data_IF_122103693367
#
_entry.id   IF_122103693367
#
_cell.length_a   1.000
_cell.length_b   1.000
_cell.length_c   1.000
_cell.angle_alpha   90.00
_cell.angle_beta   90.00
_cell.angle_gamma   90.00
#
_symmetry.space_group_name_H-M   'P 1'
#
loop_
_entity.id
_entity.type
_entity.pdbx_description
1 polymer ?
#
# COMPACT_ATOMS: atom_id res chain seq x y z
N UNK A 1 14.34 12.96 -6.92
CA UNK A 1 13.13 12.05 -7.29
C UNK A 1 12.49 12.07 -6.47
N UNK A 2 11.33 11.50 -6.73
CA UNK A 2 9.81 10.95 -5.85
C UNK A 2 10.01 9.85 -6.39
N UNK A 3 9.63 8.46 -5.27
CA UNK A 3 9.19 7.25 -5.34
C UNK A 3 8.46 6.93 -4.61
N UNK A 4 7.30 5.93 -5.07
CA UNK A 4 6.19 5.21 -4.46
C UNK A 4 6.23 3.93 -4.98
N UNK A 5 6.17 2.93 -3.36
CA UNK A 5 5.77 1.44 -3.78
C UNK A 5 4.36 1.10 -3.19
N UNK A 6 4.29 0.03 -3.23
CA UNK A 6 3.44 -0.52 -2.16
C UNK A 6 3.48 -2.25 -1.78
N UNK A 7 2.63 -2.44 -1.00
CA UNK A 7 1.96 -3.91 -1.41
C UNK A 7 3.19 -4.71 -1.08
N UNK A 8 4.49 -4.55 -0.10
CA UNK A 8 5.43 -5.26 0.66
C UNK A 8 4.94 -6.66 1.29
N UNK A 9 3.94 -6.58 1.83
CA UNK A 9 3.62 -7.54 3.14
C UNK A 9 4.66 -7.95 4.03
N UNK A 10 5.57 -7.45 4.36
CA UNK A 10 6.35 -7.77 5.18
C UNK A 10 5.78 -8.63 6.31
N UNK A 11 6.89 -10.09 6.56
CA UNK A 11 6.17 -10.71 8.04
C UNK A 11 4.83 -11.79 7.35
N UNK A 12 4.47 -11.78 5.47
CA UNK A 12 3.27 -12.85 5.46
C UNK A 12 4.10 -14.39 5.86
N UNK A 13 3.25 -14.95 6.03
CA UNK A 13 3.25 -15.89 6.39
C UNK A 13 3.20 -17.08 5.24
N UNK A 14 2.70 -16.48 4.13
CA UNK A 14 2.55 -17.22 2.24
C UNK A 14 3.76 -16.68 1.96
N UNK A 15 4.52 -16.05 2.01
CA UNK A 15 5.77 -15.86 1.45
C UNK A 15 7.01 -16.76 2.05
N UNK A 16 7.30 -17.81 1.02
CA UNK A 16 8.37 -18.51 1.56
C UNK A 16 9.92 -17.52 1.38
N UNK A 17 10.66 -17.55 2.14
CA UNK A 17 12.01 -16.96 2.89
C UNK A 17 11.94 -15.52 3.22
N UNK A 18 11.07 -14.93 4.30
CA UNK A 18 10.24 -13.48 4.71
C UNK A 18 11.92 -12.77 5.09
N UNK A 19 13.05 -13.03 5.16
CA UNK A 19 14.09 -12.65 5.86
C UNK A 19 14.85 -12.01 4.18
N UNK A 20 14.75 -12.79 3.59
CA UNK A 20 15.50 -12.50 1.88
C UNK A 20 14.46 -11.56 1.32
N UNK A 21 13.58 -11.48 1.39
CA UNK A 21 12.16 -10.60 0.50
C UNK A 21 12.34 -9.38 1.32
N UNK A 22 11.92 -9.52 2.77
CA UNK A 22 13.06 -8.08 3.86
C UNK A 22 13.89 -7.55 3.17
N UNK A 23 15.60 -8.60 3.05
CA UNK A 23 16.33 -8.30 2.39
C UNK A 23 16.14 -7.34 0.97
N UNK A 24 15.63 -7.93 0.35
CA UNK A 24 15.56 -7.43 -1.18
C UNK A 24 14.66 -6.15 -1.12
N UNK A 25 13.42 -6.04 -0.07
CA UNK A 25 13.10 -4.80 -0.23
C UNK A 25 14.07 -3.48 0.34
N UNK A 26 15.05 -3.84 1.15
CA UNK A 26 15.97 -2.46 2.27
C UNK A 26 16.96 -2.10 0.71
N UNK A 27 17.33 -3.26 -0.10
CA UNK A 27 18.42 -3.00 -1.36
C UNK A 27 17.15 -2.24 -2.58
N UNK A 28 16.36 -2.46 -2.51
CA UNK A 28 15.49 -1.45 -3.51
C UNK A 28 15.10 -0.27 -2.86
N UNK A 29 14.98 0.16 -1.31
CA UNK A 29 15.42 1.03 -1.09
C UNK A 29 16.23 2.25 -0.76
N UNK A 30 17.72 1.31 -0.83
CA UNK A 30 18.88 1.99 -0.60
C UNK A 30 19.31 2.58 -2.26
N UNK A 31 19.26 1.54 -3.18
CA UNK A 31 18.95 2.11 -4.67
C UNK A 31 18.23 3.61 -4.83
N UNK A 32 16.99 3.65 -4.52
CA UNK A 32 15.82 4.70 -4.44
C UNK A 32 16.96 6.03 -4.02
N UNK A 33 17.80 5.62 -2.41
CA UNK A 33 18.58 6.68 -1.77
C UNK A 33 19.66 7.36 -2.61
N UNK A 34 19.80 7.07 -3.54
CA UNK A 34 20.66 7.74 -4.35
C UNK A 34 19.98 9.16 -5.14
N UNK A 35 19.18 9.13 -4.96
CA UNK A 35 18.63 10.41 -6.02
C UNK A 35 17.12 10.35 -5.10
N UNK A 36 16.97 10.08 -4.21
CA UNK A 36 15.20 10.43 -3.90
C UNK A 36 15.14 11.56 -2.81
N UNK A 37 14.24 12.31 -2.76
CA UNK A 37 14.15 13.59 -2.01
C UNK A 37 13.06 12.77 -0.98
N UNK A 38 12.11 11.97 -1.61
CA UNK A 38 10.64 11.39 -0.85
C UNK A 38 10.55 10.25 -1.42
N UNK A 39 10.17 9.12 -0.48
CA UNK A 39 10.13 8.06 -0.89
C UNK A 39 8.16 7.97 -0.24
N UNK A 40 7.11 7.38 -1.09
CA UNK A 40 5.59 7.38 -0.90
C UNK A 40 5.74 5.94 -0.62
N UNK A 41 5.16 5.14 0.29
CA UNK A 41 4.87 4.01 0.65
C UNK A 41 3.29 3.71 0.62
N UNK A 42 2.54 3.20 -0.51
CA UNK A 42 1.09 3.32 -0.52
C UNK A 42 0.14 2.31 -0.09
N UNK A 43 0.72 1.66 1.16
CA UNK A 43 0.25 0.96 2.17
C UNK A 43 0.37 -0.53 2.31
N UNK A 44 -0.12 -1.57 3.12
CA UNK A 44 0.13 -2.78 2.95
C UNK A 44 1.54 -3.33 2.75
N UNK A 45 2.69 -2.60 3.71
CA UNK A 45 3.91 -1.94 3.90
C UNK A 45 4.16 -4.06 5.05
N UNK A 46 3.39 -4.06 5.50
CA UNK A 46 3.10 -5.33 6.51
C UNK A 46 1.99 -6.09 6.45
N UNK A 47 1.96 -7.31 5.91
CA UNK A 47 1.27 -8.42 6.11
C UNK A 47 -0.44 -8.38 7.00
N UNK A 48 0.42 -8.05 8.45
CA UNK A 48 -0.49 -7.85 9.44
C UNK A 48 0.03 -6.63 10.73
N UNK A 49 -0.24 -5.84 10.72
CA UNK A 49 0.46 -4.64 11.77
C UNK A 49 -0.71 -4.23 12.53
N UNK A 50 -0.44 -4.55 14.02
CA UNK A 50 -1.40 -4.08 15.35
C UNK A 50 -0.33 -3.10 16.39
N UNK A 51 -0.74 -2.06 16.89
CA UNK A 51 0.18 -1.70 17.86
C UNK A 51 -0.68 -1.82 18.98
N UNK A 52 -0.10 -3.30 19.99
CA UNK A 52 -0.39 -3.54 21.08
C UNK A 52 -0.28 -2.40 22.52
N UNK A 53 -1.23 -2.66 23.37
CA UNK A 53 -0.68 -2.00 24.99
C UNK A 53 0.64 -2.67 25.54
N UNK A 54 0.57 -4.02 25.15
CA UNK A 54 1.73 -4.71 25.63
C UNK A 54 2.56 -4.68 24.55
N UNK A 55 3.90 -4.78 25.11
CA UNK A 55 5.25 -4.78 23.74
C UNK A 55 4.83 -6.23 23.43
N UNK A 56 4.97 -6.33 21.87
CA UNK A 56 5.10 -7.07 20.95
C UNK A 56 6.13 -7.24 20.71
N UNK A 57 6.78 -8.60 21.16
CA UNK A 57 8.18 -8.59 20.29
C UNK A 57 8.62 -9.45 19.07
N UNK A 58 7.65 -10.07 18.38
CA UNK A 58 7.58 -10.57 17.29
C UNK A 58 7.75 -9.40 15.87
N UNK A 59 7.58 -7.99 16.09
CA UNK A 59 7.72 -6.78 15.26
C UNK A 59 9.27 -7.00 15.71
N UNK A 60 10.28 -7.49 16.11
CA UNK A 60 11.84 -7.11 16.14
C UNK A 60 12.06 -7.57 15.06
N UNK A 61 11.16 -9.15 14.02
CA UNK A 61 11.87 -9.12 13.07
C UNK A 61 11.77 -8.06 11.53
N UNK A 62 11.13 -6.84 11.98
CA UNK A 62 11.11 -5.81 10.75
C UNK A 62 12.41 -4.74 11.15
N UNK A 63 13.11 -4.53 11.98
CA UNK A 63 14.08 -3.94 12.80
C UNK A 63 15.27 -3.89 11.92
N UNK A 64 15.36 -4.43 10.98
CA UNK A 64 16.30 -4.75 9.38
C UNK A 64 15.71 -3.00 8.62
N UNK A 65 14.55 -3.32 8.28
CA UNK A 65 14.12 -2.48 7.54
C UNK A 65 13.56 -0.84 8.06
N UNK A 66 13.18 -1.24 9.62
CA UNK A 66 12.52 0.06 10.71
C UNK A 66 14.44 1.23 10.52
N UNK A 67 15.32 0.29 11.02
CA UNK A 67 16.93 0.29 10.58
C UNK A 67 16.77 1.39 9.32
N UNK A 68 16.55 0.44 8.45
CA UNK A 68 16.90 1.75 7.05
C UNK A 68 16.10 2.70 6.88
N UNK A 69 14.98 2.96 7.26
CA UNK A 69 14.11 3.67 7.12
C UNK A 69 14.53 5.13 7.82
N UNK A 70 14.85 5.04 9.00
CA UNK A 70 15.72 5.53 10.07
C UNK A 70 16.87 6.69 9.37
N UNK A 71 17.77 5.28 9.08
CA UNK A 71 19.11 5.82 7.67
C UNK A 71 18.21 6.79 6.99
N UNK A 72 17.31 6.67 5.95
CA UNK A 72 17.15 7.30 5.56
C UNK A 72 16.52 8.41 5.35
N UNK A 73 15.72 8.59 6.63
CA UNK A 73 15.39 9.66 7.39
C UNK A 73 16.28 10.58 7.62
N UNK A 74 17.66 10.09 8.08
CA UNK A 74 18.98 10.79 8.62
C UNK A 74 19.33 11.40 7.41
N UNK A 75 19.39 11.02 6.17
CA UNK A 75 20.00 11.27 4.90
C UNK A 75 19.21 12.93 4.41
N UNK A 76 18.05 12.92 4.78
CA UNK A 76 17.14 13.97 4.55
C UNK A 76 16.11 13.87 3.50
N UNK A 77 15.50 12.40 3.36
CA UNK A 77 14.83 11.96 2.54
C UNK A 77 13.44 11.63 2.98
N UNK A 78 12.50 12.13 2.77
CA UNK A 78 11.20 12.42 3.35
C UNK A 78 10.24 11.18 3.17
N UNK A 79 10.05 10.18 3.94
CA UNK A 79 9.41 8.95 4.55
C UNK A 79 7.86 9.18 4.61
N UNK A 80 6.95 8.40 3.72
CA UNK A 80 5.73 8.61 3.81
C UNK A 80 4.83 7.48 3.87
N UNK A 81 4.51 6.62 4.61
CA UNK A 81 3.35 5.66 4.74
C UNK A 81 2.20 5.87 4.94
N UNK A 82 1.40 5.25 3.94
CA UNK A 82 0.00 5.14 4.21
C UNK A 82 -0.41 3.84 4.61
N UNK A 83 -1.47 3.86 5.20
CA UNK A 83 -2.02 2.60 5.79
C UNK A 83 -2.91 1.98 4.85
N UNK A 84 -3.10 0.62 4.37
CA UNK A 84 -3.60 0.14 3.63
C UNK A 84 -4.64 -1.02 4.53
N UNK A 85 -5.13 -1.93 3.94
CA UNK A 85 -6.79 -2.89 5.22
C UNK A 85 -5.62 -3.55 5.65
N UNK A 86 -4.11 -4.07 5.37
CA UNK A 86 -3.71 -4.94 6.60
C UNK A 86 -2.46 -4.62 7.64
N UNK A 87 -2.32 -2.96 7.66
CA UNK A 87 -1.34 -2.55 8.46
C UNK A 87 -2.34 -1.09 9.02
N UNK A 88 -3.88 -0.95 8.63
CA UNK A 88 -4.38 0.41 9.45
C UNK A 88 -3.97 0.72 11.21
N UNK A 89 -3.80 -0.30 12.24
CA UNK A 89 -3.62 -0.49 12.94
C UNK A 89 -2.47 0.04 13.67
N UNK A 90 -2.00 1.63 13.46
CA UNK A 90 -1.23 2.57 13.72
C UNK A 90 -1.22 3.41 14.40
N UNK A 91 -0.97 3.48 15.61
CA UNK A 91 -1.35 4.68 16.67
C UNK A 91 -0.07 5.28 16.97
N UNK A 92 1.06 5.45 16.61
CA UNK A 92 1.74 6.48 16.61
C UNK A 92 3.53 5.84 16.70
N UNK A 93 3.10 4.56 16.96
CA UNK A 93 4.38 3.49 16.98
C UNK A 93 4.94 3.23 16.19
N UNK A 94 4.71 3.58 15.08
CA UNK A 94 5.33 3.21 13.85
C UNK A 94 5.91 4.79 13.39
N UNK A 95 5.18 5.75 13.52
CA UNK A 95 6.09 6.96 13.33
C UNK A 95 7.74 6.80 14.15
N UNK A 96 7.16 7.02 15.55
CA UNK A 96 8.28 6.67 16.46
C UNK A 96 9.34 5.81 16.52
N UNK A 97 9.02 4.69 16.40
CA UNK A 97 10.34 3.73 14.94
C UNK A 97 11.03 3.89 13.84
N UNK A 98 10.01 4.64 13.24
CA UNK A 98 10.80 4.82 11.65
C UNK A 98 10.87 6.47 11.65
N UNK A 99 10.40 7.21 12.27
CA UNK A 99 10.60 8.75 11.47
C UNK A 99 9.69 8.98 10.13
N UNK A 100 9.01 8.18 9.84
CA UNK A 100 8.03 8.27 8.85
C UNK A 100 6.86 9.19 8.77
N UNK A 101 6.20 9.78 8.39
CA UNK A 101 4.60 10.55 8.14
C UNK A 101 3.65 9.49 7.68
N UNK A 102 2.76 9.23 8.91
CA UNK A 102 2.19 8.29 8.48
C UNK A 102 0.67 9.25 8.09
N UNK A 103 0.16 8.65 6.94
CA UNK A 103 -0.95 8.61 6.31
C UNK A 103 -1.93 8.16 6.69
N UNK A 104 -3.18 8.00 7.04
CA UNK A 104 -4.28 7.09 7.26
C UNK A 104 -5.59 7.37 6.23
N UNK A 105 -5.38 8.31 5.38
CA UNK A 105 -6.39 8.83 4.52
C UNK A 105 -5.63 9.25 3.07
N UNK A 106 -6.17 9.17 2.09
CA UNK A 106 -5.81 9.39 0.65
C UNK A 106 -5.66 11.06 0.66
N UNK A 107 -4.53 11.48 0.29
CA UNK A 107 -4.14 12.71 -0.23
C UNK A 107 -3.92 13.29 -1.55
N UNK A 108 -4.05 14.04 -1.53
CA UNK A 108 -3.52 15.00 -3.15
C UNK A 108 -2.34 16.07 -2.97
N UNK A 109 -1.17 15.58 -3.33
CA UNK A 109 0.31 16.80 -3.60
C UNK A 109 0.73 17.06 -4.76
N UNK A 110 1.19 18.33 -4.47
CA UNK A 110 1.57 18.93 -5.96
C UNK A 110 3.50 19.03 -5.57
N UNK A 111 3.73 18.25 -6.84
CA UNK A 111 5.01 18.01 -7.10
C UNK A 111 5.10 18.16 -8.76
N UNK A 112 6.60 19.24 -8.76
CA UNK A 112 7.24 19.08 -10.04
C UNK A 112 6.07 19.76 -10.96
N UNK A 113 5.26 20.88 -10.81
CA UNK A 113 4.44 21.07 -11.51
C UNK A 113 3.08 20.45 -12.01
N UNK A 114 2.87 18.62 -11.19
CA UNK A 114 2.21 18.33 -11.38
C UNK A 114 1.01 18.00 -10.10
N UNK A 115 -0.46 17.03 -10.25
CA UNK A 115 -0.99 16.71 -9.29
C UNK A 115 -1.40 16.06 -9.08
N UNK A 116 -0.87 15.05 -8.02
CA UNK A 116 -1.15 13.62 -7.77
C UNK A 116 -1.65 13.07 -6.51
N UNK A 117 -3.24 12.40 -6.75
CA UNK A 117 -3.89 11.80 -6.16
C UNK A 117 -2.92 10.51 -5.29
N UNK A 118 -2.63 9.85 -4.06
CA UNK A 118 -2.41 9.25 -3.52
C UNK A 118 -3.32 8.27 -2.27
N UNK A 119 -3.34 7.17 -2.86
CA UNK A 119 -3.91 6.26 -1.71
C UNK A 119 -3.68 4.72 -1.70
N UNK A 120 -3.91 3.68 -0.84
CA UNK A 120 -3.85 2.74 -0.67
C UNK A 120 -4.95 1.66 -2.23
N UNK A 121 -6.40 2.12 -1.87
CA UNK A 121 -7.18 2.14 -2.83
C UNK A 121 -8.29 1.40 -2.48
N UNK A 122 -8.02 0.38 -1.25
CA UNK A 122 -8.82 -0.31 -0.46
C UNK A 122 -10.01 0.28 -0.66
N UNK A 123 -11.00 0.20 -0.60
CA UNK A 123 -12.42 0.64 -0.93
C UNK A 123 -12.86 1.74 -1.53
N UNK A 124 -12.26 1.91 -2.15
CA UNK A 124 -12.12 3.47 -3.06
C UNK A 124 -12.91 3.20 -4.73
N UNK A 125 -14.21 3.47 -5.07
CA UNK A 125 -14.98 2.69 -5.36
C UNK A 125 -16.08 4.26 -5.96
N UNK A 126 -16.28 3.77 -7.68
CA UNK A 126 -17.28 5.10 -8.24
C UNK A 126 -18.70 5.18 -7.11
N UNK A 127 -19.14 6.29 -7.29
CA UNK A 127 -20.88 6.50 -6.20
C UNK A 127 -21.87 5.49 -6.92
N UNK A 128 -21.85 4.99 -8.23
CA UNK A 128 -22.88 4.21 -8.95
C UNK A 128 -21.80 2.98 -8.81
N UNK A 129 -20.90 2.58 -8.07
CA UNK A 129 -20.38 1.37 -8.54
C UNK A 129 -21.27 0.13 -8.22
N UNK A 130 -22.28 0.34 -7.87
CA UNK A 130 -23.30 -0.83 -7.96
C UNK A 130 -24.23 -0.73 -9.51
N UNK A 131 -23.86 -0.37 -10.45
CA UNK A 131 -24.25 -0.14 -11.48
C UNK A 131 -23.68 -1.30 -12.35
N UNK A 132 -22.06 -1.05 -12.01
CA UNK A 132 -20.77 -2.07 -12.90
C UNK A 132 -20.90 -3.44 -12.91
N UNK A 133 -21.57 -3.82 -11.85
CA UNK A 133 -21.17 -5.17 -10.91
C UNK A 133 -22.37 -5.83 -10.56
N UNK A 134 -22.34 -7.44 -11.03
CA UNK A 134 -23.81 -7.98 -10.94
C UNK A 134 -23.64 -8.93 -9.21
N UNK A 135 -25.25 -8.92 -8.66
CA UNK A 135 -25.40 -8.99 -7.47
C UNK A 135 -24.74 -9.76 -6.51
N UNK A 136 -24.23 -10.79 -7.41
CA UNK A 136 -22.81 -12.02 -6.48
C UNK A 136 -21.81 -10.95 -5.65
N UNK A 137 -21.22 -10.28 -6.76
CA UNK A 137 -20.54 -9.45 -6.77
C UNK A 137 -20.40 -7.92 -6.03
N UNK A 138 -21.76 -7.15 -6.24
CA UNK A 138 -22.11 -6.10 -4.81
C UNK A 138 -22.31 -6.62 -3.62
N UNK A 139 -23.06 -8.21 -3.04
CA UNK A 139 -22.93 -8.89 -2.10
C UNK A 139 -21.24 -9.01 -1.40
N UNK A 140 -20.23 -9.45 -1.88
CA UNK A 140 -19.32 -9.20 -1.85
C UNK A 140 -18.30 -7.67 -1.50
N UNK A 141 -18.39 -6.94 -2.70
CA UNK A 141 -17.71 -5.62 -1.68
C UNK A 141 -18.75 -5.18 -0.86
N UNK A 142 -20.11 -5.47 -0.29
CA UNK A 142 -20.63 -4.76 0.57
C UNK A 142 -20.13 -5.34 1.94
N UNK A 143 -20.22 -6.82 1.89
CA UNK A 143 -19.27 -7.35 3.10
C UNK A 143 -17.65 -6.99 3.38
N UNK A 144 -17.14 -6.80 1.88
CA UNK A 144 -16.02 -6.38 2.42
C UNK A 144 -16.14 -4.58 3.26
N UNK A 145 -16.90 -3.62 2.69
CA UNK A 145 -16.80 -2.37 3.18
C UNK A 145 -17.63 -2.12 4.55
N UNK A 146 -18.55 -3.27 5.04
CA UNK A 146 -18.78 -3.78 6.07
C UNK A 146 -17.86 -4.00 7.20
N UNK A 147 -16.89 -5.16 6.64
CA UNK A 147 -16.18 -5.78 7.53
C UNK A 147 -14.58 -3.99 7.42
N UNK A 148 -14.61 -3.49 7.05
CA UNK A 148 -13.83 -2.11 7.12
C UNK A 148 -14.11 -1.47 7.49
N UNK A 149 -15.37 -0.99 7.94
CA UNK A 149 -16.01 -0.39 9.12
C UNK A 149 -16.23 -1.14 10.20
N UNK A 150 -15.79 -2.48 9.85
CA UNK A 150 -15.87 -2.61 12.07
C UNK A 150 -14.21 -2.47 12.32
N UNK A 151 -13.61 -2.79 11.15
CA UNK A 151 -12.17 -2.68 11.52
C UNK A 151 -11.75 -1.27 12.07
N UNK A 152 -12.36 -0.34 11.50
CA UNK A 152 -12.09 1.27 11.22
C UNK A 152 -12.88 1.85 12.95
N UNK A 153 -13.47 0.79 13.38
CA UNK A 153 -14.26 1.39 14.65
C UNK A 153 -13.32 1.51 15.83
N UNK A 154 -12.94 2.46 16.35
CA UNK A 154 -12.22 2.92 17.62
C UNK A 154 -12.23 2.26 18.95
N UNK A 155 -13.76 1.69 19.38
CA UNK A 155 -13.89 0.94 20.27
C UNK A 155 -13.10 -0.39 20.15
N UNK A 156 -13.67 -0.98 19.03
CA UNK A 156 -13.12 -2.11 18.73
C UNK A 156 -11.50 -2.00 18.39
N UNK A 157 -10.93 -1.37 18.00
CA UNK A 157 -9.62 -1.03 17.94
C UNK A 157 -9.09 -1.00 19.54
N UNK A 158 -9.61 -0.33 20.52
CA UNK A 158 -8.74 -0.31 21.46
C UNK A 158 -9.01 -1.52 22.15
N UNK A 159 -10.16 -2.32 22.56
CA UNK A 159 -10.48 -3.64 22.68
C UNK A 159 -9.16 -4.80 21.90
N UNK A 160 -8.87 -4.58 20.95
CA UNK A 160 -8.07 -5.37 20.23
C UNK A 160 -6.81 -5.42 20.53
N UNK A 161 -6.19 -4.00 20.94
CA UNK A 161 -4.95 -3.50 21.69
C UNK A 161 -4.79 -4.14 22.85
N UNK A 162 -5.79 -4.10 23.82
CA UNK A 162 -6.38 -5.34 25.02
C UNK A 162 -5.62 -6.33 25.09
N UNK A 163 -5.38 -6.94 23.74
CA UNK A 163 -5.21 -8.44 23.87
C UNK A 163 -4.21 -8.69 23.67
N UNK A 164 -3.40 -9.97 24.27
CA UNK A 164 -1.94 -10.32 24.37
C UNK A 164 -1.62 -10.50 23.24
N UNK A 165 -0.14 -10.02 22.31
CA UNK A 165 0.09 -10.10 21.48
C UNK A 165 -0.01 -11.11 20.51
N UNK A 166 0.45 -12.74 21.42
CA UNK A 166 0.59 -14.01 20.66
C UNK A 166 -1.19 -14.45 20.30
N UNK A 167 -1.91 -13.89 20.91
CA UNK A 167 -3.25 -13.83 20.57
C UNK A 167 -4.01 -13.30 19.27
N UNK A 168 -3.55 -11.75 20.01
CA UNK A 168 -3.92 -10.81 18.00
C UNK A 168 -3.50 -11.26 16.81
N UNK A 169 -1.94 -11.39 17.16
CA UNK A 169 -0.80 -11.92 16.49
C UNK A 169 -1.60 -13.45 15.15
N UNK A 170 -1.74 -14.48 16.38
CA UNK A 170 -2.41 -15.75 15.52
C UNK A 170 -3.94 -15.38 15.14
N UNK A 171 -4.27 -14.27 15.50
CA UNK A 171 -5.49 -14.09 14.61
C UNK A 171 -5.31 -13.39 13.14
N UNK A 172 -4.90 -12.12 13.60
CA UNK A 172 -4.47 -11.55 12.50
C UNK A 172 -3.50 -12.17 11.52
N UNK A 173 -2.42 -12.81 11.10
CA UNK A 173 -1.69 -13.25 10.56
C UNK A 173 -2.71 -14.26 9.91
N UNK A 174 -3.02 -15.18 10.93
CA UNK A 174 -4.22 -16.00 10.48
C UNK A 174 -5.22 -15.94 8.91
N UNK A 175 -5.67 -14.23 9.41
CA UNK A 175 -6.48 -13.78 8.39
C UNK A 175 -5.70 -13.41 7.11
N UNK A 176 -4.82 -12.74 7.21
CA UNK A 176 -3.87 -12.15 6.42
C UNK A 176 -3.08 -13.68 5.56
N UNK A 177 -2.92 -14.49 5.69
CA UNK A 177 -2.30 -15.61 5.24
C UNK A 177 -3.32 -16.53 4.68
N UNK A 178 -4.64 -16.53 5.11
CA UNK A 178 -5.94 -17.01 4.54
C UNK A 178 -6.24 -16.07 3.04
N UNK A 179 -6.15 -14.72 3.06
CA UNK A 179 -6.56 -13.95 1.92
C UNK A 179 -5.61 -14.16 1.25
N UNK A 180 -4.25 -13.73 1.90
CA UNK A 180 -2.91 -14.07 0.31
C UNK A 180 -2.62 -15.78 -0.36
N UNK A 181 -2.92 -16.59 0.50
CA UNK A 181 -3.06 -17.65 -0.37
C UNK A 181 -3.91 -17.95 -1.48
N UNK A 182 -5.61 -17.19 -0.95
CA UNK A 182 -6.49 -17.40 -1.89
C UNK A 182 -6.08 -16.33 -3.53
N UNK A 183 -5.35 -15.31 -2.56
CA UNK A 183 -4.88 -14.69 -3.77
C UNK A 183 -3.93 -15.14 -4.77
N UNK A 184 -2.83 -15.71 -4.29
CA UNK A 184 -1.61 -16.08 -5.01
C UNK A 184 -2.72 -17.82 -5.52
N UNK A 185 -3.60 -18.11 -5.19
CA UNK A 185 -4.10 -19.13 -5.96
C UNK A 185 -5.47 -18.81 -7.46
N UNK A 186 -5.62 -17.83 -7.19
CA UNK A 186 -6.51 -17.14 -7.69
C UNK A 186 -6.09 -15.72 -8.39
N UNK A 187 -4.99 -15.45 -9.00
CA UNK A 187 -4.69 -13.87 -9.04
C UNK A 187 -5.83 -13.26 -9.79
N UNK A 188 -6.05 -11.93 -9.47
CA UNK A 188 -7.46 -11.19 -10.02
C UNK A 188 -6.47 -10.24 -10.93
N UNK A 189 -6.27 -10.36 -12.30
CA UNK A 189 -6.16 -9.55 -13.03
C UNK A 189 -7.03 -8.36 -13.41
N UNK A 190 -6.11 -7.68 -14.68
CA UNK A 190 -6.86 -6.34 -14.81
C UNK A 190 -8.12 -6.70 -15.86
N UNK A 191 -9.34 -6.14 -14.93
CA UNK A 191 -10.90 -6.37 -14.93
C UNK A 191 -11.11 -5.37 -16.31
N UNK A 192 -10.38 -4.67 -16.92
CA UNK A 192 -10.35 -3.87 -17.85
C UNK A 192 -10.80 -2.48 -17.63
N UNK A 193 -10.84 -1.29 -18.35
CA UNK A 193 -11.43 0.00 -17.84
C UNK A 193 -12.35 0.17 -17.56
N UNK A 194 -13.14 -0.46 -18.06
CA UNK A 194 -15.01 -0.16 -18.06
C UNK A 194 -15.22 -0.96 -16.49
N UNK A 195 -14.05 -1.76 -16.03
CA UNK A 195 -14.47 -2.86 -14.86
C UNK A 195 -13.77 -2.76 -13.75
N UNK A 196 -12.68 -1.94 -13.73
CA UNK A 196 -11.28 -1.64 -12.66
C UNK A 196 -11.89 -0.71 -11.38
N UNK A 197 -12.08 -0.64 -10.27
CA UNK A 197 -12.86 -0.07 -9.52
C UNK A 197 -12.31 1.19 -8.91
N UNK A 198 -10.48 1.17 -9.16
CA UNK A 198 -10.00 2.46 -9.28
C UNK A 198 -9.91 3.18 -10.34
N UNK A 199 -10.03 2.25 -11.71
CA UNK A 199 -10.34 3.11 -12.96
C UNK A 199 -11.54 4.15 -13.14
N UNK A 200 -12.02 3.21 -12.90
CA UNK A 200 -13.76 3.77 -12.31
C UNK A 200 -14.02 4.87 -11.71
N UNK A 201 -13.09 4.90 -10.42
CA UNK A 201 -13.26 5.91 -9.39
C UNK A 201 -12.28 7.40 -9.58
N UNK A 202 -11.11 6.83 -10.52
CA UNK A 202 -10.51 8.23 -11.13
C UNK A 202 -11.31 8.86 -11.67
N UNK A 203 -12.13 8.27 -13.37
CA UNK A 203 -12.73 8.69 -14.12
C UNK A 203 -13.84 9.73 -13.55
N UNK A 204 -14.76 9.07 -12.83
CA UNK A 204 -15.85 9.89 -11.93
C UNK A 204 -14.58 11.15 -11.38
N UNK A 205 -13.42 11.18 -10.85
CA UNK A 205 -13.10 12.13 -10.23
C UNK A 205 -12.79 13.20 -11.13
N UNK A 206 -12.64 13.04 -12.29
CA UNK A 206 -12.29 13.76 -13.57
C UNK A 206 -13.62 14.38 -13.86
N UNK A 207 -14.56 13.56 -13.96
CA UNK A 207 -15.99 14.02 -14.44
C UNK A 207 -16.69 14.93 -13.70
N UNK A 208 -16.17 14.99 -12.12
CA UNK A 208 -16.89 16.16 -11.02
C UNK A 208 -15.57 17.36 -11.45
N UNK A 209 -14.66 17.69 -12.25
CA UNK A 209 -13.77 18.59 -12.07
C UNK A 209 -12.80 18.23 -10.87
N UNK A 210 -12.47 17.63 -10.19
CA UNK A 210 -11.04 16.99 -9.86
C UNK A 210 -10.17 16.61 -10.08
N UNK A 211 -9.79 17.78 -11.04
CA UNK A 211 -8.56 17.11 -12.03
C UNK A 211 -7.30 16.54 -11.26
N UNK A 212 -6.72 15.74 -11.87
CA UNK A 212 -5.61 14.97 -11.69
C UNK A 212 -4.47 14.05 -12.40
N UNK A 213 -3.25 15.02 -12.28
CA UNK A 213 -2.30 14.60 -13.67
C UNK A 213 -1.80 13.36 -13.63
N UNK A 214 -1.63 12.66 -11.83
CA UNK A 214 -1.53 11.70 -11.62
C UNK A 214 -2.52 10.37 -10.80
N UNK A 215 -3.25 9.37 -10.56
CA UNK A 215 -4.09 8.59 -9.91
C UNK A 215 -3.28 7.60 -9.55
N UNK A 216 -2.56 7.23 -8.03
CA UNK A 216 -1.44 6.85 -7.38
C UNK A 216 -1.75 5.41 -6.71
N UNK A 217 -1.96 4.26 -7.30
CA UNK A 217 -2.41 3.20 -6.15
C UNK A 217 -1.83 2.09 -6.01
N UNK A 218 -1.88 1.44 -4.60
CA UNK A 218 -1.52 0.05 -4.40
C UNK A 218 -3.02 -1.19 -4.40
N UNK A 219 -3.06 -1.83 -3.86
CA UNK A 219 -4.02 -2.81 -2.92
C UNK A 219 -4.16 -3.99 -4.16
N UNK A 220 -3.85 -3.66 -5.73
CA UNK A 220 -4.41 -4.59 -6.67
C UNK A 220 -3.52 -5.55 -6.96
N UNK A 221 -2.38 -5.18 -6.79
CA UNK A 221 -1.52 -5.73 -7.15
C UNK A 221 -1.17 -6.08 -8.69
N UNK A 222 -1.61 -5.06 -9.53
CA UNK A 222 -1.32 -5.27 -10.58
C UNK A 222 -0.32 -3.94 -11.33
N UNK A 223 0.57 -4.36 -12.15
CA UNK A 223 1.07 -3.44 -12.92
C UNK A 223 0.48 -2.59 -13.86
N UNK A 224 0.11 -1.43 -13.59
CA UNK A 224 -0.90 -0.42 -14.66
C UNK A 224 -0.58 0.70 -14.68
N UNK A 225 0.07 1.37 -15.50
CA UNK A 225 -0.31 2.81 -16.59
C UNK A 225 -1.18 3.19 -17.43
N UNK A 226 -1.95 3.79 -17.27
CA UNK A 226 -3.21 3.79 -18.13
C UNK A 226 -3.83 5.39 -18.11
N UNK A 227 -3.58 5.67 -19.18
CA UNK A 227 -4.31 7.20 -19.40
C UNK A 227 -5.83 7.39 -19.83
N UNK A 228 -5.96 7.82 -18.85
CA UNK A 228 -7.90 8.39 -18.56
C UNK A 228 -8.60 9.01 -19.03
N UNK A 229 -7.66 10.40 -19.73
CA UNK A 229 -8.07 11.62 -20.11
C UNK A 229 -6.43 12.15 -20.51
N UNK A 230 -6.42 12.97 -21.79
CA UNK A 230 -5.83 13.86 -22.37
C UNK A 230 -4.44 14.01 -21.48
N UNK A 231 -4.80 14.78 -20.27
CA UNK A 231 -3.82 15.02 -19.32
C UNK A 231 -3.69 14.63 -17.80
N UNK A 232 -4.59 13.40 -17.76
CA UNK A 232 -4.76 12.05 -16.54
C UNK A 232 -3.98 11.16 -16.40
N UNK A 233 -4.10 9.75 -15.92
CA UNK A 233 -3.27 8.87 -15.81
C UNK A 233 -3.97 8.01 -14.18
N UNK A 234 -4.16 7.25 -14.61
CA UNK A 234 -4.18 5.87 -13.32
C UNK A 234 -2.82 4.88 -13.17
N UNK A 235 -2.49 5.02 -12.61
CA UNK A 235 -0.79 4.16 -12.26
C UNK A 235 -1.16 2.84 -11.00
N UNK A 236 -1.31 2.20 -11.41
CA UNK A 236 -1.34 1.29 -10.44
C UNK A 236 0.31 0.56 -9.74
N UNK A 237 0.80 0.54 -8.94
CA UNK A 237 2.53 0.42 -8.40
C UNK A 237 2.75 -1.64 -8.43
N UNK A 238 1.39 -2.06 -8.82
CA UNK A 238 2.25 -3.79 -8.79
C UNK A 238 2.12 -4.04 -7.43
N UNK A 239 3.01 -4.46 -6.63
CA UNK A 239 3.62 -5.22 -5.45
C UNK A 239 5.21 -5.45 -5.38
N UNK A 240 5.41 -5.89 -4.31
CA UNK A 240 7.16 -5.50 -3.77
C UNK A 240 7.39 -7.20 -3.07
N UNK A 241 6.59 -8.07 -3.60
CA UNK A 241 7.13 -9.48 -3.37
C UNK A 241 7.21 -10.27 -4.72
N UNK A 242 6.22 -10.10 -5.67
CA UNK A 242 6.39 -11.54 -6.74
C UNK A 242 6.55 -9.72 -7.98
N UNK A 243 6.03 -8.94 -7.97
CA UNK A 243 6.14 -8.36 -9.57
C UNK A 243 7.84 -7.17 -9.33
N UNK A 244 7.69 -6.90 -7.68
CA UNK A 244 9.05 -5.72 -7.30
C UNK A 244 9.07 -4.41 -8.24
N UNK A 245 7.87 -4.07 -8.50
CA UNK A 245 7.34 -3.04 -9.40
C UNK A 245 7.18 -1.39 -8.16
N UNK A 246 7.44 -0.58 -9.22
CA UNK A 246 7.50 0.79 -8.38
C UNK A 246 7.54 1.96 -9.37
N UNK A 247 7.08 2.87 -8.71
CA UNK A 247 7.18 4.55 -10.06
C UNK A 247 8.08 5.44 -9.36
N UNK A 248 8.77 6.11 -10.36
CA UNK A 248 9.28 7.62 -10.45
C UNK A 248 8.95 8.20 -11.00
N UNK A 249 8.57 9.32 -10.01
CA UNK A 249 8.52 10.83 -10.99
C UNK A 249 9.67 11.76 -10.47
N UNK A 250 10.00 12.18 -12.01
CA UNK A 250 11.36 13.06 -11.63
C UNK A 250 10.91 14.39 -11.90
N UNK A 251 12.21 15.24 -11.67
CA UNK A 251 11.74 17.03 -11.83
C UNK A 251 11.30 17.30 -12.94
N UNK A 252 11.27 16.53 -13.93
CA UNK A 252 10.28 17.62 -15.32
C UNK A 252 8.76 16.93 -14.77
N UNK A 253 8.26 16.31 -13.59
CA UNK A 253 6.84 15.65 -13.39
C UNK A 253 6.31 14.76 -14.42
N UNK A 254 7.71 13.79 -14.72
CA UNK A 254 7.09 12.94 -15.57
C UNK A 254 7.55 11.56 -14.58
N UNK A 255 6.49 10.68 -14.66
CA UNK A 255 5.90 9.40 -13.94
C UNK A 255 6.27 8.70 -15.05
N UNK A 256 6.79 7.41 -14.21
CA UNK A 256 7.19 6.28 -15.14
C UNK A 256 6.85 4.76 -14.00
N UNK A 257 6.59 3.97 -14.38
CA UNK A 257 6.82 2.35 -13.89
C UNK A 257 8.57 1.73 -14.09
N UNK A 258 8.59 1.13 -13.17
CA UNK A 258 10.12 0.35 -12.95
C UNK A 258 9.40 -1.03 -12.57
N UNK A 259 10.39 -1.96 -12.72
CA UNK A 259 10.69 -2.86 -11.92
C UNK A 259 12.43 -3.35 -11.45
N UNK A 260 12.15 -3.30 -10.40
CA UNK A 260 12.94 -4.14 -9.20
C UNK A 260 14.24 -5.10 -9.41
N UNK A 261 15.27 -5.94 -10.10
CA UNK A 261 15.32 -6.96 -10.26
C UNK A 261 16.04 -7.56 -9.53
N UNK A 262 16.94 -6.64 -8.55
CA UNK A 262 17.82 -6.71 -7.16
C UNK A 262 19.06 -7.75 -8.10
N UNK A 263 20.12 -7.60 -6.74
CA UNK A 263 21.26 -8.43 -7.61
C UNK A 263 20.45 -10.37 -6.80
N UNK A 264 20.49 -11.12 -7.66
CA UNK A 264 20.39 -12.66 -7.62
C UNK A 264 21.33 -12.88 -6.98
N UNK A 265 21.42 -13.60 -5.51
CA UNK A 265 22.45 -14.32 -4.73
C UNK A 265 22.02 -15.48 -5.24
N UNK A 266 23.13 -15.34 -6.33
CA UNK A 266 23.89 -17.15 -6.60
C UNK A 266 24.30 -17.87 -5.33
#
# INVERSE_FOLDING_TARGET
MIYFLSDAHLGSLAIERGWAHQKKLIQMLEMMSEDAVSIYMLGDMFDFWMEYFIRDKKKRQYNPFFKELRKLAKKGIHIHIFTGNHDLWTFGGLHKITGAEIHFSPCTIQRYGKTLYLAHGDGLLPSNWEDYYPSRVRKKINRFMRLKKIFNNSTLQFLFRCLPPKIGNKIGYGWAKKSRLKEIANPCPFKGEHKEELVLFAKEQEKQGNHRDYYIFGHRHIELDLQITPDSRVVMLGDCFQQWTYAKLDHHGRLTLHNYEGEDEQ
#
